data_IF_373585177529
#
_entry.id   IF_373585177529
#
_cell.length_a   1.000
_cell.length_b   1.000
_cell.length_c   1.000
_cell.angle_alpha   90.00
_cell.angle_beta   90.00
_cell.angle_gamma   90.00
#
_symmetry.space_group_name_H-M   'P 1'
#
loop_
_entity.id
_entity.type
_entity.pdbx_description
1 polymer ?
#
# COMPACT_ATOMS: atom_id res chain seq x y z
N UNK A 1 1.08 -12.87 -7.43
CA UNK A 1 1.24 -11.36 -6.93
C UNK A 1 1.78 -11.50 -5.83
N UNK A 2 3.43 -11.38 -5.27
CA UNK A 2 4.08 -11.89 -3.97
C UNK A 2 4.38 -10.58 -3.31
N UNK A 3 2.93 -9.72 -2.44
CA UNK A 3 2.91 -8.59 -1.92
C UNK A 3 4.15 -9.16 -0.58
N UNK A 4 5.05 -8.35 -0.16
CA UNK A 4 6.04 -8.49 1.13
C UNK A 4 5.50 -6.83 2.01
N UNK A 5 5.05 -7.32 3.52
CA UNK A 5 5.14 -6.05 4.23
C UNK A 5 6.42 -6.56 5.44
N UNK A 6 6.57 -5.16 5.74
CA UNK A 6 7.65 -5.52 6.93
C UNK A 6 8.10 -3.99 7.53
N UNK A 7 7.82 -4.50 8.94
CA UNK A 7 7.93 -3.14 9.93
C UNK A 7 9.12 -2.91 10.17
N UNK A 8 10.43 -1.75 10.20
CA UNK A 8 11.30 -1.58 10.44
C UNK A 8 11.78 -0.69 11.56
N UNK A 9 12.99 -0.81 12.02
CA UNK A 9 12.72 -0.02 13.12
C UNK A 9 13.01 1.65 12.53
N UNK A 10 13.11 3.05 13.29
CA UNK A 10 13.23 4.07 13.14
C UNK A 10 15.04 4.81 13.26
N UNK A 11 15.31 3.67 12.42
CA UNK A 11 17.27 3.69 12.46
C UNK A 11 17.56 3.77 11.17
N UNK A 12 18.75 4.76 10.73
CA UNK A 12 18.87 4.67 9.33
C UNK A 12 19.42 3.39 8.59
N UNK A 13 20.17 2.70 9.51
CA UNK A 13 20.64 1.31 8.87
C UNK A 13 19.43 0.16 8.47
N UNK A 14 18.82 0.70 9.68
CA UNK A 14 16.96 -0.88 9.41
C UNK A 14 16.27 -0.09 8.34
N UNK A 15 16.51 1.18 7.92
CA UNK A 15 15.56 1.69 6.62
C UNK A 15 16.36 0.83 5.33
N UNK A 16 17.49 1.71 5.76
CA UNK A 16 18.60 1.28 4.47
C UNK A 16 18.70 0.04 4.29
N UNK A 17 18.69 -1.03 4.84
CA UNK A 17 19.09 -2.24 4.27
C UNK A 17 17.71 -2.87 4.13
N UNK A 18 16.61 -2.85 5.05
CA UNK A 18 14.92 -3.49 4.27
C UNK A 18 15.14 -2.82 2.63
N UNK A 19 15.45 -1.10 2.55
CA UNK A 19 15.34 -0.61 1.04
C UNK A 19 15.92 -1.17 -0.07
N UNK A 20 17.57 -1.63 0.40
CA UNK A 20 18.38 -2.13 -1.02
C UNK A 20 18.09 -3.73 -0.59
N UNK A 21 17.50 -4.61 -0.30
CA UNK A 21 16.41 -6.13 0.03
C UNK A 21 15.46 -6.01 -1.15
N UNK A 22 14.62 -4.57 -0.61
CA UNK A 22 13.38 -4.28 -1.64
C UNK A 22 13.79 -3.82 -3.23
N UNK A 23 14.33 -3.22 -3.48
CA UNK A 23 14.48 -2.46 -4.84
C UNK A 23 14.76 -2.95 -5.30
N UNK A 24 15.30 -4.48 -5.33
CA UNK A 24 16.21 -5.35 -6.28
C UNK A 24 14.82 -6.38 -7.27
N UNK A 25 14.27 -6.30 -5.78
CA UNK A 25 12.90 -7.81 -6.22
C UNK A 25 11.33 -7.30 -6.45
N UNK A 26 11.30 -5.86 -6.26
CA UNK A 26 10.32 -5.57 -6.20
C UNK A 26 9.62 -4.68 -7.35
N UNK A 27 8.80 -4.52 -7.83
CA UNK A 27 8.99 -3.28 -8.98
C UNK A 27 8.37 -1.95 -8.42
N UNK A 28 8.21 -1.67 -7.18
CA UNK A 28 7.78 -0.39 -6.87
C UNK A 28 7.69 -1.00 -4.86
N UNK A 29 8.02 -0.16 -4.69
CA UNK A 29 8.31 0.11 -2.67
C UNK A 29 7.91 1.03 -2.40
N UNK A 30 7.00 0.41 -1.11
CA UNK A 30 6.43 1.98 -0.59
C UNK A 30 6.40 1.80 0.99
N UNK A 31 7.18 3.41 1.33
CA UNK A 31 7.45 3.45 2.85
C UNK A 31 6.66 3.92 3.16
N UNK A 32 6.02 4.38 4.73
CA UNK A 32 5.11 5.17 5.16
C UNK A 32 5.97 5.34 6.15
N UNK A 33 5.84 6.78 6.96
CA UNK A 33 6.11 6.87 8.13
C UNK A 33 7.59 7.59 7.81
N UNK A 34 7.77 7.82 9.11
CA UNK A 34 9.82 8.45 9.79
C UNK A 34 10.11 9.73 8.78
N UNK A 35 9.13 10.72 8.09
CA UNK A 35 9.21 11.97 7.76
C UNK A 35 8.52 12.82 8.11
N UNK A 36 9.62 14.09 8.59
CA UNK A 36 9.74 14.75 9.38
C UNK A 36 10.69 15.94 10.13
N UNK A 37 10.51 16.23 10.75
CA UNK A 37 12.22 17.04 11.94
C UNK A 37 12.62 16.50 12.55
N UNK A 38 11.85 15.55 13.44
CA UNK A 38 12.65 14.77 14.38
C UNK A 38 13.72 14.03 14.16
N UNK A 39 14.52 13.80 15.35
CA UNK A 39 16.04 12.88 14.95
C UNK A 39 15.67 11.41 14.99
N UNK A 40 14.14 10.86 15.00
CA UNK A 40 13.25 9.48 14.77
C UNK A 40 13.23 9.67 12.68
N UNK A 41 13.02 10.65 12.38
CA UNK A 41 12.43 10.93 11.14
C UNK A 41 13.17 10.27 10.15
N UNK A 42 13.60 9.11 9.82
CA UNK A 42 14.90 8.57 9.00
C UNK A 42 14.71 8.46 7.74
N UNK A 43 13.55 8.38 7.40
CA UNK A 43 13.31 7.57 6.00
C UNK A 43 13.94 8.13 4.72
N UNK A 44 14.34 9.61 4.91
CA UNK A 44 15.15 9.79 3.49
C UNK A 44 16.49 9.44 3.65
N UNK A 45 16.77 10.07 4.87
CA UNK A 45 18.35 9.31 5.25
C UNK A 45 18.39 7.82 5.07
N UNK A 46 17.81 6.87 5.15
CA UNK A 46 17.54 5.58 4.67
C UNK A 46 17.38 5.18 2.85
N UNK A 47 16.80 5.96 2.85
CA UNK A 47 16.52 5.74 1.19
C UNK A 47 17.82 6.50 0.34
N UNK A 48 18.28 7.45 1.42
CA UNK A 48 19.34 8.21 0.27
C UNK A 48 20.78 7.08 0.32
N UNK A 49 20.94 6.25 1.93
CA UNK A 49 22.16 5.34 2.47
C UNK A 49 21.77 4.23 1.38
N UNK A 50 20.42 3.80 1.16
CA UNK A 50 20.37 2.32 0.20
C UNK A 50 20.47 2.85 -0.98
N UNK A 51 20.47 3.90 -1.59
CA UNK A 51 21.07 4.43 -3.11
C UNK A 51 21.96 4.67 -2.87
N UNK A 52 23.18 4.86 -2.09
CA UNK A 52 24.43 5.24 -1.87
C UNK A 52 24.78 6.77 -2.60
N UNK A 53 23.83 7.52 -2.15
CA UNK A 53 23.36 8.92 -2.39
C UNK A 53 24.06 9.34 -1.14
N UNK A 54 24.01 11.26 -1.33
CA UNK A 54 23.57 11.94 -0.28
C UNK A 54 22.46 12.38 0.22
N UNK A 55 22.65 13.46 1.30
CA UNK A 55 20.91 14.20 1.41
C UNK A 55 21.47 15.52 0.91
N UNK A 56 20.78 16.15 0.35
CA UNK A 56 20.76 17.66 -0.47
C UNK A 56 19.62 18.50 0.16
N UNK A 57 19.35 19.60 0.13
CA UNK A 57 18.21 20.62 0.09
C UNK A 57 17.37 20.18 -1.16
N UNK A 58 16.31 20.07 -1.59
CA UNK A 58 15.80 20.11 -2.72
C UNK A 58 14.60 21.58 -2.28
N UNK A 59 14.96 22.98 -3.24
CA UNK A 59 14.32 23.90 -2.86
C UNK A 59 13.29 24.42 -2.89
N UNK A 60 12.76 23.50 -3.87
CA UNK A 60 10.95 23.15 -4.46
C UNK A 60 10.50 22.74 -2.87
N UNK A 61 10.67 21.37 -2.54
CA UNK A 61 10.42 20.69 -1.43
C UNK A 61 10.42 22.08 0.20
N UNK A 62 11.53 22.78 0.16
CA UNK A 62 11.51 23.64 1.05
C UNK A 62 10.48 24.65 0.94
N UNK A 63 10.00 25.31 -0.43
CA UNK A 63 8.88 25.94 -0.43
C UNK A 63 7.42 25.62 0.12
N UNK A 64 7.35 24.32 -0.67
CA UNK A 64 5.79 23.75 0.29
C UNK A 64 6.19 23.56 1.92
N UNK A 65 7.18 23.19 2.39
CA UNK A 65 7.18 23.47 3.47
C UNK A 65 7.12 24.50 4.12
N UNK A 66 7.53 25.57 4.08
CA UNK A 66 7.76 27.05 4.16
C UNK A 66 6.12 27.41 4.13
N UNK A 67 4.97 27.11 3.29
CA UNK A 67 3.70 27.36 3.45
C UNK A 67 2.75 26.39 4.28
N UNK A 68 2.93 25.35 4.94
CA UNK A 68 2.76 24.47 5.46
C UNK A 68 3.21 25.11 7.24
N UNK A 69 4.16 24.81 7.29
CA UNK A 69 4.85 24.95 8.75
C UNK A 69 5.46 26.52 9.25
N UNK A 70 5.29 27.49 7.96
CA UNK A 70 5.53 28.59 8.37
C UNK A 70 6.68 29.35 8.72
N UNK A 71 7.36 30.50 8.80
CA UNK A 71 8.34 30.71 9.65
C UNK A 71 9.13 30.00 11.14
N UNK A 72 8.72 29.10 11.14
CA UNK A 72 8.81 28.47 12.53
C UNK A 72 10.04 27.55 12.41
N UNK A 73 10.44 27.74 10.80
CA UNK A 73 12.13 26.84 11.28
C UNK A 73 12.70 27.30 11.76
N UNK A 74 13.04 26.90 13.51
CA UNK A 74 14.07 27.77 14.27
C UNK A 74 15.49 26.95 13.58
N UNK A 75 16.43 27.44 12.58
CA UNK A 75 17.52 27.25 12.57
C UNK A 75 17.97 27.74 10.83
N UNK A 76 19.43 27.58 10.97
CA UNK A 76 19.70 28.10 8.97
C UNK A 76 19.39 26.77 8.00
N UNK A 77 18.99 25.71 8.64
CA UNK A 77 18.52 24.57 7.60
C UNK A 77 17.50 23.81 7.70
N UNK A 78 16.52 23.44 6.83
CA UNK A 78 15.26 22.85 6.93
C UNK A 78 15.83 21.34 6.88
N UNK A 79 15.67 20.56 8.02
CA UNK A 79 15.89 19.11 7.64
C UNK A 79 15.15 18.31 6.73
N UNK A 80 13.81 18.74 7.00
CA UNK A 80 12.74 18.26 6.48
C UNK A 80 12.67 17.83 4.87
N UNK A 81 13.52 19.29 4.21
CA UNK A 81 14.45 19.52 3.18
C UNK A 81 15.24 18.83 2.71
N UNK A 82 16.14 17.94 2.85
CA UNK A 82 17.27 16.88 2.73
C UNK A 82 16.68 16.28 2.08
N UNK A 83 16.98 15.52 0.69
CA UNK A 83 16.08 14.48 0.05
C UNK A 83 17.25 13.92 -0.29
N UNK A 84 17.11 12.85 -1.19
CA UNK A 84 18.37 12.19 -1.79
C UNK A 84 18.50 12.70 -3.53
N UNK A 85 19.40 13.00 -3.07
CA UNK A 85 20.23 13.81 -4.36
C UNK A 85 20.21 13.41 -5.44
N UNK A 86 20.20 13.69 -6.69
CA UNK A 86 19.48 13.42 -7.90
C UNK A 86 18.86 12.07 -8.25
N UNK A 87 18.50 11.52 -7.51
CA UNK A 87 17.63 10.51 -7.80
C UNK A 87 15.85 10.57 -7.49
N UNK A 88 15.78 11.90 -6.28
CA UNK A 88 14.28 12.30 -6.23
C UNK A 88 13.68 13.05 -7.23
N UNK A 89 12.45 12.78 -7.00
CA UNK A 89 11.22 13.11 -8.04
C UNK A 89 10.28 13.97 -7.03
N UNK A 90 9.65 14.96 -7.21
CA UNK A 90 8.98 15.43 -6.95
C UNK A 90 7.02 15.16 -7.60
N UNK A 91 6.50 14.77 -6.72
CA UNK A 91 4.98 14.01 -7.68
C UNK A 91 3.93 15.28 -7.08
N UNK A 92 3.75 16.17 -8.05
CA UNK A 92 2.47 16.99 -7.38
C UNK A 92 1.28 16.88 -7.40
N UNK A 93 0.50 17.19 -6.48
CA UNK A 93 -1.05 16.58 -6.48
C UNK A 93 -1.38 18.37 -5.75
N UNK A 94 -2.84 19.08 -6.82
CA UNK A 94 -3.34 20.04 -6.39
C UNK A 94 -4.17 19.21 -4.53
N UNK A 95 -4.47 18.52 -4.50
CA UNK A 95 -4.97 17.73 -3.24
C UNK A 95 -3.76 17.77 -1.95
N UNK A 96 -2.46 17.92 -2.13
CA UNK A 96 -1.85 17.72 -1.35
C UNK A 96 -1.09 18.74 -0.70
N UNK A 97 -0.53 19.23 0.35
CA UNK A 97 -0.44 20.28 0.94
C UNK A 97 1.59 20.41 0.54
N UNK A 98 1.78 19.29 0.46
CA UNK A 98 3.19 18.60 0.10
C UNK A 98 3.79 17.69 -0.76
N UNK A 99 4.48 17.83 -2.13
CA UNK A 99 4.43 16.51 -3.27
C UNK A 99 4.90 15.05 -2.56
N UNK A 100 4.75 14.31 -3.16
CA UNK A 100 5.01 13.12 -2.36
C UNK A 100 6.46 12.57 -3.28
N UNK A 101 7.06 12.11 -2.22
CA UNK A 101 8.74 12.07 -2.71
C UNK A 101 8.74 10.54 -3.18
N UNK A 102 9.48 10.42 -4.48
CA UNK A 102 9.65 9.27 -5.16
C UNK A 102 11.41 9.26 -5.64
N UNK A 103 11.80 8.21 -5.34
CA UNK A 103 13.35 7.67 -5.39
C UNK A 103 13.25 6.68 -6.30
N UNK A 104 13.82 6.64 -7.70
CA UNK A 104 13.76 5.34 -8.46
C UNK A 104 12.46 5.10 -8.29
N UNK A 105 12.43 3.55 -8.32
CA UNK A 105 10.87 2.94 -7.76
C UNK A 105 10.85 2.53 -6.15
N UNK A 106 11.03 3.79 -5.01
CA UNK A 106 10.56 3.82 -3.60
C UNK A 106 9.96 4.88 -3.81
N UNK A 107 8.51 4.64 -3.25
CA UNK A 107 7.44 5.44 -2.98
C UNK A 107 7.59 6.06 -1.92
N UNK A 108 7.81 7.34 -1.00
CA UNK A 108 7.58 7.76 0.20
C UNK A 108 6.28 8.43 0.83
N UNK A 109 5.77 7.95 1.32
CA UNK A 109 4.39 8.71 2.10
C UNK A 109 4.61 9.12 3.20
N UNK A 110 4.16 10.34 3.55
CA UNK A 110 4.93 11.55 4.44
C UNK A 110 3.54 11.47 5.79
N UNK A 111 2.47 10.52 5.21
CA UNK A 111 1.13 10.69 6.37
C UNK A 111 1.56 10.58 7.60
N UNK A 112 0.33 11.12 8.18
CA UNK A 112 1.03 10.92 9.85
C UNK A 112 -0.59 10.10 11.14
N UNK A 113 -1.26 9.85 9.63
CA UNK A 113 -2.71 9.09 9.78
C UNK A 113 -3.03 8.14 8.99
N UNK A 114 -4.13 7.67 9.33
CA UNK A 114 -4.78 7.02 7.92
C UNK A 114 -5.64 7.76 7.43
N UNK A 115 -5.73 8.93 7.40
CA UNK A 115 -6.93 9.52 6.70
C UNK A 115 -5.56 10.71 5.55
N UNK A 116 -4.95 10.85 6.33
CA UNK A 116 -4.10 11.20 5.57
C UNK A 116 -2.93 10.55 4.46
N UNK A 117 -2.93 9.06 4.61
CA UNK A 117 -2.10 7.86 4.01
C UNK A 117 -3.52 7.48 2.89
N UNK A 118 -4.83 7.39 3.46
CA UNK A 118 -5.83 7.54 2.15
C UNK A 118 -5.91 7.95 1.35
N UNK A 119 -5.51 9.65 1.79
CA UNK A 119 -5.45 10.72 1.07
C UNK A 119 -4.73 10.84 -0.21
N UNK A 120 -2.86 10.47 0.33
CA UNK A 120 -1.69 10.43 -0.23
C UNK A 120 -2.06 9.56 -1.14
N UNK A 121 -2.20 8.31 -0.93
CA UNK A 121 -2.59 7.35 -1.87
C UNK A 121 -3.81 7.05 -2.83
N UNK A 122 -4.75 7.71 -3.15
CA UNK A 122 -5.60 8.27 -3.71
C UNK A 122 -4.74 9.01 -4.75
N UNK A 123 -4.41 9.98 -4.39
CA UNK A 123 -3.74 11.07 -5.25
C UNK A 123 -2.37 10.46 -5.92
N UNK A 124 -1.58 9.62 -5.32
CA UNK A 124 -1.19 8.83 -6.28
C UNK A 124 -1.43 7.78 -7.56
N UNK A 125 -2.70 7.27 -7.05
CA UNK A 125 -3.81 6.57 -8.10
C UNK A 125 -3.63 7.34 -9.10
N UNK A 126 -4.78 8.55 -8.94
CA UNK A 126 -4.62 9.61 -10.23
C UNK A 126 -3.28 9.92 -10.88
N UNK A 127 -2.45 10.45 -9.78
CA UNK A 127 -1.14 10.65 -10.88
C UNK A 127 -0.72 9.31 -11.67
N UNK A 128 -0.80 8.64 -11.29
CA UNK A 128 -0.18 7.00 -11.89
C UNK A 128 -0.84 6.66 -13.42
N UNK A 129 -2.51 7.04 -13.07
CA UNK A 129 -3.48 6.93 -14.04
C UNK A 129 -3.48 7.95 -15.61
N UNK A 130 -2.73 9.46 -14.99
CA UNK A 130 -2.34 10.03 -15.86
C UNK A 130 -1.41 10.52 -16.52
N UNK A 131 -0.30 9.76 -15.78
CA UNK A 131 1.01 9.67 -16.30
C UNK A 131 1.90 8.61 -16.95
N UNK A 132 0.53 7.48 -16.86
CA UNK A 132 1.13 6.00 -17.33
C UNK A 132 2.18 5.79 -16.76
N UNK A 133 2.69 6.12 -15.48
CA UNK A 133 3.85 5.32 -14.99
C UNK A 133 3.80 4.31 -14.07
N UNK A 134 2.04 4.34 -13.75
CA UNK A 134 1.92 2.53 -13.66
C UNK A 134 0.41 2.03 -14.68
N UNK A 135 1.21 1.15 -15.29
CA UNK A 135 0.28 0.23 -15.90
C UNK A 135 -1.20 -0.06 -15.32
N UNK A 136 -2.77 0.67 -15.32
CA UNK A 136 -3.76 0.07 -14.45
C UNK A 136 -3.74 -0.96 -14.93
N UNK A 137 -3.27 -2.77 -14.58
CA UNK A 137 -3.57 -3.74 -15.01
C UNK A 137 -5.15 -4.12 -14.67
N UNK A 138 -5.82 -4.69 -15.56
CA UNK A 138 -7.41 -4.79 -15.74
C UNK A 138 -7.74 -4.90 -14.16
N UNK A 139 -9.26 -4.28 -13.66
CA UNK A 139 -9.98 -3.74 -12.68
C UNK A 139 -9.90 -5.09 -11.87
N UNK A 140 -9.16 -5.66 -10.54
CA UNK A 140 -9.88 -6.34 -10.04
C UNK A 140 -11.19 -6.58 -8.74
N UNK A 141 -11.50 -7.84 -9.33
CA UNK A 141 -13.03 -7.78 -8.93
C UNK A 141 -13.04 -8.98 -7.25
N UNK A 142 -13.20 -8.11 -6.38
CA UNK A 142 -13.34 -8.31 -4.80
C UNK A 142 -14.53 -8.64 -5.05
N UNK A 143 -14.79 -9.75 -4.38
CA UNK A 143 -16.24 -10.03 -3.52
C UNK A 143 -16.21 -11.16 -2.16
N UNK A 144 -16.88 -10.58 -0.97
CA UNK A 144 -16.64 -11.18 0.12
C UNK A 144 -18.26 -11.36 0.28
N UNK A 145 -18.04 -12.53 1.55
CA UNK A 145 -19.33 -13.66 1.59
C UNK A 145 -19.00 -13.98 3.40
N UNK A 146 -20.02 -13.72 4.22
CA UNK A 146 -19.71 -14.35 5.52
C UNK A 146 -20.47 -15.54 5.68
N UNK A 147 -20.55 -15.93 6.58
CA UNK A 147 -21.28 -17.74 7.22
C UNK A 147 -21.01 -17.58 8.01
N UNK A 148 -21.83 -18.37 9.21
CA UNK A 148 -22.12 -19.01 10.67
C UNK A 148 -21.84 -20.57 10.26
N UNK A 149 -21.44 -21.07 9.20
CA UNK A 149 -21.19 -22.49 9.19
C UNK A 149 -19.91 -23.04 9.84
N UNK A 150 -19.52 -23.94 9.99
CA UNK A 150 -18.32 -24.47 10.74
C UNK A 150 -16.94 -24.23 9.76
N UNK A 151 -15.56 -23.87 9.52
CA UNK A 151 -14.46 -24.77 9.14
C UNK A 151 -14.66 -25.77 8.53
N UNK A 152 -14.97 -26.68 9.12
CA UNK A 152 -15.25 -28.23 8.26
C UNK A 152 -16.05 -28.15 7.76
N UNK A 153 -17.65 -27.79 7.93
CA UNK A 153 -18.59 -27.89 6.84
C UNK A 153 -17.93 -27.01 5.34
N UNK A 154 -17.16 -25.75 5.56
CA UNK A 154 -16.56 -25.53 4.37
C UNK A 154 -15.72 -25.78 3.32
N UNK A 155 -14.74 -26.37 4.51
CA UNK A 155 -13.18 -26.91 4.34
C UNK A 155 -13.10 -27.53 2.99
N UNK A 156 -14.33 -28.71 2.74
CA UNK A 156 -14.11 -29.66 1.50
C UNK A 156 -14.95 -29.04 0.05
N UNK A 157 -15.87 -28.22 0.18
CA UNK A 157 -16.60 -27.61 -0.51
C UNK A 157 -15.67 -26.67 -1.15
N UNK A 158 -15.02 -25.40 -0.33
CA UNK A 158 -13.94 -24.67 -0.98
C UNK A 158 -13.06 -25.10 -1.20
N UNK A 159 -12.35 -26.61 -1.08
CA UNK A 159 -10.93 -26.77 -1.65
C UNK A 159 -11.71 -27.18 -2.97
N UNK A 160 -12.92 -27.82 -3.25
CA UNK A 160 -13.28 -28.34 -4.53
C UNK A 160 -13.57 -26.91 -5.71
N UNK A 161 -13.51 -25.83 -5.12
CA UNK A 161 -14.10 -24.53 -5.41
C UNK A 161 -12.79 -23.87 -6.07
N UNK A 162 -11.36 -23.82 -5.29
CA UNK A 162 -10.45 -23.55 -5.86
C UNK A 162 -9.90 -24.38 -7.00
N UNK A 163 -10.16 -25.44 -7.13
CA UNK A 163 -10.15 -26.40 -8.02
C UNK A 163 -10.65 -26.65 -9.49
N UNK A 164 -12.02 -26.11 -9.47
CA UNK A 164 -12.70 -25.26 -10.42
C UNK A 164 -12.63 -23.74 -10.67
N UNK A 165 -12.20 -23.25 -10.05
CA UNK A 165 -11.86 -21.65 -10.15
C UNK A 165 -10.07 -21.57 -9.92
N UNK A 166 -9.59 -21.79 -10.87
CA UNK A 166 -7.91 -21.77 -10.67
C UNK A 166 -7.94 -20.49 -10.94
N UNK A 167 -8.23 -19.75 -11.88
CA UNK A 167 -7.64 -18.50 -12.28
C UNK A 167 -8.62 -17.22 -11.42
N UNK A 168 -9.38 -17.91 -10.17
CA UNK A 168 -9.68 -16.93 -8.91
C UNK A 168 -8.71 -17.53 -7.70
N UNK A 169 -8.22 -15.91 -6.85
CA UNK A 169 -7.95 -16.18 -5.56
C UNK A 169 -9.05 -16.71 -4.89
N UNK A 170 -9.63 -17.79 -4.00
CA UNK A 170 -10.26 -17.87 -3.06
C UNK A 170 -9.38 -18.07 -1.45
N UNK A 171 -9.77 -17.18 -0.89
CA UNK A 171 -9.25 -17.20 0.24
C UNK A 171 -10.62 -17.19 1.40
N UNK A 172 -10.17 -17.43 2.92
CA UNK A 172 -11.07 -17.47 3.73
C UNK A 172 -10.24 -17.33 5.48
N UNK A 173 -11.12 -16.42 6.36
CA UNK A 173 -10.35 -16.20 7.61
C UNK A 173 -11.47 -16.47 8.16
N UNK A 174 -11.49 -16.52 9.86
CA UNK A 174 -12.52 -16.43 10.51
C UNK A 174 -12.35 -14.79 11.57
N UNK A 175 -13.10 -14.02 11.45
CA UNK A 175 -13.36 -12.77 12.11
C UNK A 175 -13.11 -13.10 13.40
N UNK A 176 -13.39 -13.73 14.34
CA UNK A 176 -12.73 -14.54 16.05
C UNK A 176 -12.80 -15.88 15.93
N UNK A 177 -12.52 -16.70 16.88
CA UNK A 177 -12.83 -18.18 17.72
C UNK A 177 -14.34 -18.56 17.34
N UNK A 178 -15.49 -17.46 17.65
CA UNK A 178 -16.70 -17.90 18.04
C UNK A 178 -17.71 -16.51 16.54
N UNK A 179 -16.82 -15.88 15.81
CA UNK A 179 -17.63 -14.71 14.69
C UNK A 179 -17.81 -15.93 13.30
N UNK A 180 -18.35 -15.01 12.52
CA UNK A 180 -18.69 -15.49 11.43
C UNK A 180 -17.02 -16.35 10.66
N UNK A 181 -16.98 -16.78 9.32
CA UNK A 181 -16.51 -17.08 8.76
C UNK A 181 -16.31 -16.17 7.27
N UNK A 182 -15.10 -14.98 7.07
CA UNK A 182 -15.12 -14.60 5.92
C UNK A 182 -14.51 -15.45 4.12
N UNK A 183 -15.02 -15.62 3.66
CA UNK A 183 -14.89 -15.84 2.32
C UNK A 183 -14.44 -14.65 1.30
N UNK A 184 -13.12 -14.57 0.48
CA UNK A 184 -13.16 -13.80 -0.48
C UNK A 184 -12.82 -14.33 -1.52
N UNK A 185 -13.50 -13.95 -3.11
CA UNK A 185 -12.72 -14.41 -3.99
C UNK A 185 -12.74 -13.14 -4.90
N UNK A 186 -11.65 -13.55 -5.56
CA UNK A 186 -10.77 -12.07 -5.86
C UNK A 186 -10.57 -12.99 -7.47
N UNK A 187 -10.34 -11.67 -8.47
CA UNK A 187 -10.02 -11.85 -9.88
C UNK A 187 -9.91 -11.25 -10.85
N UNK A 188 -9.54 -11.33 -12.28
CA UNK A 188 -9.23 -9.93 -13.30
C UNK A 188 -11.05 -10.36 -13.92
N UNK A 189 -11.60 -11.03 -13.91
CA UNK A 189 -13.35 -11.31 -14.89
C UNK A 189 -14.03 -11.18 -13.33
N UNK A 190 -15.06 -9.65 -13.56
CA UNK A 190 -16.10 -9.81 -12.91
C UNK A 190 -17.01 -11.13 -13.03
N UNK A 191 -17.28 -11.30 -13.94
CA UNK A 191 -18.15 -12.47 -14.43
C UNK A 191 -17.37 -13.96 -14.06
N UNK A 192 -16.39 -14.21 -13.92
CA UNK A 192 -15.61 -15.39 -12.88
C UNK A 192 -16.02 -15.76 -11.71
N UNK A 193 -15.71 -14.21 -10.75
CA UNK A 193 -15.92 -13.72 -9.61
C UNK A 193 -17.25 -14.28 -9.33
N UNK A 194 -18.37 -13.86 -9.67
CA UNK A 194 -19.79 -14.08 -9.65
C UNK A 194 -20.35 -15.34 -9.72
N UNK A 195 -19.53 -16.11 -10.75
CA UNK A 195 -20.10 -17.54 -10.84
C UNK A 195 -19.26 -18.23 -9.54
N UNK A 196 -18.37 -17.80 -9.25
CA UNK A 196 -17.60 -18.81 -8.11
C UNK A 196 -18.35 -18.23 -6.68
N UNK A 197 -18.73 -16.97 -6.62
CA UNK A 197 -19.87 -16.77 -5.41
C UNK A 197 -21.10 -17.56 -5.69
N UNK A 198 -21.66 -17.64 -6.92
CA UNK A 198 -22.66 -18.46 -6.93
C UNK A 198 -22.69 -19.78 -6.79
N UNK A 199 -21.25 -20.55 -7.27
CA UNK A 199 -21.09 -21.87 -7.11
C UNK A 199 -21.14 -22.60 -5.69
N UNK A 200 -20.35 -21.28 -5.03
CA UNK A 200 -20.66 -21.74 -3.60
C UNK A 200 -21.94 -21.63 -2.76
N UNK A 201 -22.85 -20.80 -3.36
CA UNK A 201 -24.15 -20.58 -2.72
C UNK A 201 -24.61 -21.53 -3.17
N UNK A 202 -24.45 -22.58 -3.95
CA UNK A 202 -25.26 -23.34 -4.65
C UNK A 202 -24.79 -24.88 -3.79
N UNK A 203 -24.05 -25.16 -3.47
CA UNK A 203 -23.28 -26.88 -2.90
C UNK A 203 -24.07 -26.26 -1.27
N UNK A 204 -24.73 -25.27 -0.77
CA UNK A 204 -25.51 -25.05 0.82
C UNK A 204 -26.80 -24.46 0.38
N UNK A 205 -27.43 -24.95 1.76
CA UNK A 205 -28.66 -24.23 1.83
C UNK A 205 -29.11 -22.60 1.39
N UNK A 206 -29.87 -22.17 1.01
CA UNK A 206 -30.44 -20.60 0.46
C UNK A 206 -30.11 -19.71 2.11
N UNK A 207 -29.66 -19.15 1.96
CA UNK A 207 -29.45 -18.04 3.04
C UNK A 207 -27.93 -18.57 4.03
N UNK A 208 -27.19 -19.42 3.64
CA UNK A 208 -25.75 -19.68 4.35
C UNK A 208 -25.30 -19.00 4.29
N UNK A 209 -25.50 -17.91 3.51
CA UNK A 209 -23.59 -16.92 3.06
C UNK A 209 -25.10 -15.16 3.21
N UNK A 210 -24.04 -14.53 3.86
CA UNK A 210 -24.56 -12.62 3.39
C UNK A 210 -23.27 -12.26 2.56
N UNK A 211 -23.29 -11.61 1.53
CA UNK A 211 -22.62 -11.06 1.09
C UNK A 211 -21.84 -9.41 2.07
N UNK A 212 -20.79 -9.30 1.78
CA UNK A 212 -20.13 -8.44 2.79
C UNK A 212 -19.65 -6.75 1.61
N UNK A 213 -19.81 -5.52 2.06
CA UNK A 213 -19.41 -4.68 1.40
C UNK A 213 -17.73 -4.74 1.96
#
# INVERSE_FOLDING_TARGET
MTSRSTVVRNDIDSVAEEVDRCKSVSDLVFLYGGVGPLHSDVTSAGVAKAFGVRLAPDEEFEEFLRHLIGDHCTGDRNEMAQLPEGITELLHHEKLPVPLIKCCNVIVLSATNATELEKQWDCLIELTESDGFLVTIESYSSKRLTTNLTDVETAQPLSKLCLEFPDLYIGCFRRSRQGPLVISFEGKDPSRVRAGVEALCKKFNAGAFSEVN
#
